data_IF_622097738694
#
_entry.id   IF_622097738694
#
_cell.length_a   1.000
_cell.length_b   1.000
_cell.length_c   1.000
_cell.angle_alpha   90.00
_cell.angle_beta   90.00
_cell.angle_gamma   90.00
#
_symmetry.space_group_name_H-M   'P 1'
#
loop_
_entity.id
_entity.type
_entity.pdbx_description
1 polymer ?
#
# COMPACT_ATOMS: atom_id res chain seq x y z
N UNK A 1 58.40 -13.97 32.45
CA UNK A 1 59.39 -14.58 31.18
C UNK A 1 58.36 -14.62 29.86
N UNK A 2 58.94 -13.15 29.27
CA UNK A 2 59.97 -13.22 28.83
C UNK A 2 60.57 -14.04 26.96
N UNK A 3 60.42 -12.86 26.00
CA UNK A 3 60.97 -12.00 25.35
C UNK A 3 60.25 -11.32 24.00
N UNK A 4 59.68 -10.48 23.55
CA UNK A 4 60.47 -9.47 22.74
C UNK A 4 61.22 -9.80 21.56
N UNK A 5 62.15 -9.31 21.00
CA UNK A 5 62.66 -8.40 19.83
C UNK A 5 63.03 -9.34 18.75
N UNK A 6 63.26 -8.51 17.32
CA UNK A 6 63.44 -7.51 16.65
C UNK A 6 63.00 -7.50 15.33
N UNK A 7 62.23 -6.70 14.64
CA UNK A 7 62.69 -5.15 13.85
C UNK A 7 64.35 -5.54 12.90
N UNK A 8 64.08 -4.66 11.90
CA UNK A 8 65.10 -4.37 10.53
C UNK A 8 65.30 -5.70 9.64
N UNK A 9 65.48 -5.02 8.50
CA UNK A 9 65.26 -4.19 7.79
C UNK A 9 65.44 -4.18 6.19
N UNK A 10 64.84 -3.48 5.70
CA UNK A 10 65.44 -2.20 4.76
C UNK A 10 66.28 -2.97 3.23
N UNK A 11 66.50 -2.48 2.46
CA UNK A 11 67.34 -1.81 1.67
C UNK A 11 68.60 -2.64 0.94
N UNK A 12 68.77 -3.22 0.26
CA UNK A 12 69.49 -3.15 -0.86
C UNK A 12 69.16 -3.17 -2.20
N UNK A 13 69.43 -2.82 -3.16
CA UNK A 13 70.35 -1.91 -3.87
C UNK A 13 71.90 -2.56 -3.53
N UNK A 14 72.77 -2.01 -4.63
CA UNK A 14 72.97 -1.21 -5.92
C UNK A 14 73.61 -1.20 -7.04
N UNK A 15 73.44 -0.05 -8.38
CA UNK A 15 74.76 0.48 -8.66
C UNK A 15 74.41 0.90 -9.68
N UNK A 16 74.49 2.03 -9.88
CA UNK A 16 75.22 3.75 -9.92
C UNK A 16 75.23 4.34 -11.50
N UNK A 17 75.10 5.27 -11.64
CA UNK A 17 75.85 6.58 -11.79
C UNK A 17 76.72 6.20 -13.38
N UNK A 18 76.42 7.13 -13.96
CA UNK A 18 76.51 8.47 -14.93
C UNK A 18 76.23 8.07 -16.19
N UNK A 19 76.68 10.01 -16.89
CA UNK A 19 76.24 11.39 -16.51
C UNK A 19 75.47 12.28 -17.52
N UNK A 20 74.68 13.38 -17.36
CA UNK A 20 74.99 14.52 -17.70
C UNK A 20 75.38 14.85 -19.26
N UNK A 21 74.08 15.99 -19.49
CA UNK A 21 74.14 17.03 -20.08
C UNK A 21 75.26 17.14 -21.24
N UNK A 22 74.63 17.23 -22.48
CA UNK A 22 75.04 18.53 -23.69
C UNK A 22 73.62 18.56 -24.57
N UNK A 23 72.81 19.70 -24.45
CA UNK A 23 73.07 20.78 -24.68
C UNK A 23 72.20 20.81 -26.41
N UNK A 24 71.39 22.10 -26.72
CA UNK A 24 71.42 22.35 -28.46
C UNK A 24 70.18 21.36 -28.61
N UNK A 25 68.81 22.01 -28.84
CA UNK A 25 68.21 23.27 -29.25
C UNK A 25 66.99 23.94 -29.05
N UNK A 26 66.80 25.14 -29.31
CA UNK A 26 65.31 25.59 -29.17
C UNK A 26 64.56 25.40 -29.90
N UNK A 27 63.23 25.56 -29.65
CA UNK A 27 61.67 26.14 -30.07
C UNK A 27 60.45 24.63 -30.37
N UNK A 28 59.96 24.87 -29.74
CA UNK A 28 58.49 23.87 -29.05
C UNK A 28 58.18 23.83 -27.74
N UNK A 29 58.34 24.49 -26.86
CA UNK A 29 57.69 24.54 -25.77
C UNK A 29 56.79 24.98 -25.12
N UNK A 30 56.39 26.54 -25.35
CA UNK A 30 55.74 27.30 -24.89
C UNK A 30 54.05 27.32 -25.92
N UNK A 31 54.25 26.31 -26.41
CA UNK A 31 52.58 25.84 -27.24
C UNK A 31 52.12 24.63 -26.84
N UNK A 32 53.10 23.64 -26.17
CA UNK A 32 52.68 22.73 -25.20
C UNK A 32 52.11 22.95 -23.75
N UNK A 33 52.54 24.01 -22.72
CA UNK A 33 52.17 24.36 -21.27
C UNK A 33 50.65 25.10 -21.99
N UNK A 34 50.49 25.66 -22.37
CA UNK A 34 49.38 26.51 -22.89
C UNK A 34 47.84 25.24 -23.43
N UNK A 35 48.10 24.24 -23.99
CA UNK A 35 47.47 23.30 -24.07
C UNK A 35 47.30 22.50 -23.03
N UNK A 36 48.29 21.97 -21.98
CA UNK A 36 48.20 21.53 -20.68
C UNK A 36 47.38 22.00 -20.22
N UNK A 37 48.01 23.68 -19.90
CA UNK A 37 47.27 24.32 -19.20
C UNK A 37 45.93 24.49 -18.59
N UNK A 38 45.05 24.47 -20.77
CA UNK A 38 43.75 24.90 -20.76
C UNK A 38 43.02 23.57 -20.61
N UNK A 39 44.15 22.05 -20.93
CA UNK A 39 42.86 20.91 -19.90
C UNK A 39 42.94 20.39 -19.17
N UNK A 40 43.99 21.13 -18.26
CA UNK A 40 43.82 21.08 -16.45
C UNK A 40 42.17 21.81 -16.06
N UNK A 41 42.53 22.83 -16.67
CA UNK A 41 41.79 24.01 -16.03
C UNK A 41 40.15 23.30 -16.34
N UNK A 42 40.19 22.71 -17.68
CA UNK A 42 38.98 21.88 -18.19
C UNK A 42 38.48 21.00 -17.40
N UNK A 43 39.41 19.92 -16.93
CA UNK A 43 39.28 18.87 -15.98
C UNK A 43 39.06 19.33 -14.45
N UNK A 44 39.49 20.41 -14.11
CA UNK A 44 39.36 21.07 -13.02
C UNK A 44 37.83 21.74 -12.67
N UNK A 45 37.50 22.42 -13.97
CA UNK A 45 36.23 22.51 -13.98
C UNK A 45 35.12 21.43 -14.14
N UNK A 46 35.55 20.15 -14.65
CA UNK A 46 34.74 18.97 -14.79
C UNK A 46 34.03 18.11 -13.46
N UNK A 47 35.78 18.16 -12.53
CA UNK A 47 35.59 17.81 -11.73
C UNK A 47 34.77 18.27 -10.56
N UNK A 48 35.17 19.88 -9.88
CA UNK A 48 33.97 20.65 -9.68
C UNK A 48 32.81 20.10 -9.91
N UNK A 49 32.00 20.66 -11.36
CA UNK A 49 30.55 20.66 -11.69
C UNK A 49 30.10 18.77 -11.06
N UNK A 50 31.11 17.96 -11.21
CA UNK A 50 30.96 16.25 -10.68
C UNK A 50 30.68 16.31 -9.69
N UNK A 51 31.24 17.10 -8.51
CA UNK A 51 31.59 17.52 -6.96
C UNK A 51 30.13 18.03 -6.86
N UNK A 52 29.55 18.62 -7.55
CA UNK A 52 28.61 19.92 -7.12
C UNK A 52 26.89 18.60 -7.57
N UNK A 53 27.46 18.22 -8.23
CA UNK A 53 25.89 17.12 -9.03
C UNK A 53 26.28 16.14 -7.54
N UNK A 54 27.41 15.41 -7.18
CA UNK A 54 27.18 14.53 -6.18
C UNK A 54 27.11 15.04 -4.72
N UNK A 55 27.15 16.25 -4.39
CA UNK A 55 26.62 16.94 -3.44
C UNK A 55 25.05 17.08 -3.68
N UNK A 56 24.52 17.47 -4.55
CA UNK A 56 23.04 17.65 -5.06
C UNK A 56 22.64 16.07 -4.92
N UNK A 57 22.74 14.84 -5.43
CA UNK A 57 22.11 13.52 -5.40
C UNK A 57 22.21 13.01 -4.05
N UNK A 58 23.26 13.66 -3.60
CA UNK A 58 23.19 13.24 -1.55
C UNK A 58 22.52 13.96 -0.79
N UNK A 59 22.14 15.44 -1.42
CA UNK A 59 20.56 16.07 -0.80
C UNK A 59 19.62 15.46 -1.43
N UNK A 60 19.11 15.46 -2.82
CA UNK A 60 18.10 14.63 -2.79
C UNK A 60 17.83 13.22 -2.67
N UNK A 61 18.70 12.28 -1.88
CA UNK A 61 19.03 11.24 -1.63
C UNK A 61 18.76 11.52 -0.27
N UNK A 62 18.96 11.93 1.07
CA UNK A 62 19.07 12.49 2.22
C UNK A 62 17.33 12.87 2.30
N UNK A 63 16.57 14.13 1.63
CA UNK A 63 15.44 14.36 1.02
C UNK A 63 14.11 13.55 1.19
N UNK A 64 14.79 12.20 0.04
CA UNK A 64 14.26 11.33 -0.32
C UNK A 64 14.22 10.02 0.94
N UNK A 65 14.60 10.22 1.76
CA UNK A 65 15.46 9.15 2.80
C UNK A 65 14.53 10.33 4.21
N UNK A 66 14.53 11.48 4.28
CA UNK A 66 13.46 11.78 5.28
C UNK A 66 11.78 12.15 4.66
N UNK A 67 11.78 12.45 3.46
CA UNK A 67 10.28 11.76 2.87
C UNK A 67 9.59 10.80 3.69
N UNK A 68 10.51 9.33 3.37
CA UNK A 68 9.85 7.99 3.55
C UNK A 68 10.09 8.14 5.06
N UNK A 69 11.00 8.12 5.56
CA UNK A 69 11.05 8.71 7.55
C UNK A 69 9.40 9.43 8.30
N UNK A 70 9.05 10.33 6.97
CA UNK A 70 7.75 11.17 7.54
C UNK A 70 6.74 10.41 6.98
N UNK A 71 6.72 9.84 5.69
CA UNK A 71 5.67 8.66 5.40
C UNK A 71 5.41 7.40 6.32
N UNK A 72 6.84 7.18 7.08
CA UNK A 72 6.66 6.31 7.73
C UNK A 72 5.92 6.89 9.49
N UNK A 73 6.32 7.90 9.80
CA UNK A 73 6.18 8.61 10.94
C UNK A 73 5.01 9.42 11.21
N UNK A 74 4.41 9.64 10.43
CA UNK A 74 3.07 10.34 9.95
C UNK A 74 1.87 9.50 10.61
N UNK A 75 0.93 9.95 12.08
CA UNK A 75 0.08 8.95 12.61
C UNK A 75 -0.41 10.00 13.73
N UNK A 76 -1.60 10.00 13.17
CA UNK A 76 -2.78 10.67 14.31
C UNK A 76 -4.01 10.33 13.33
N UNK A 77 -4.24 10.29 11.87
CA UNK A 77 -5.46 9.81 11.02
C UNK A 77 -5.49 9.10 9.82
N UNK A 78 -3.71 8.70 9.53
CA UNK A 78 -3.90 7.68 8.30
C UNK A 78 -4.69 6.69 8.47
N UNK A 79 -5.68 6.25 7.76
CA UNK A 79 -5.67 4.34 7.70
C UNK A 79 -4.46 3.42 6.81
N UNK A 80 -4.52 2.52 7.88
CA UNK A 80 -3.15 1.54 7.66
C UNK A 80 -3.41 1.28 6.37
N UNK A 81 -4.39 1.16 5.36
CA UNK A 81 -4.65 1.02 3.81
C UNK A 81 -3.79 2.07 3.13
N UNK A 82 -4.06 3.50 3.48
CA UNK A 82 -3.56 5.05 2.66
C UNK A 82 -2.23 4.65 3.02
N UNK A 83 -1.50 4.27 4.18
CA UNK A 83 -0.27 4.08 4.28
C UNK A 83 0.43 3.45 3.27
N UNK A 84 0.02 1.74 3.77
CA UNK A 84 0.24 0.98 2.90
C UNK A 84 -0.06 1.16 0.89
N UNK A 85 -0.70 1.99 0.37
CA UNK A 85 -1.09 2.19 -0.62
C UNK A 85 -0.01 3.34 -0.85
N UNK A 86 0.38 4.25 -0.25
CA UNK A 86 1.68 5.41 -0.15
C UNK A 86 2.97 4.73 -0.62
N UNK A 87 3.59 3.64 0.61
CA UNK A 87 4.33 2.96 0.51
C UNK A 87 4.27 2.14 -0.68
N UNK A 88 3.21 1.37 -1.40
CA UNK A 88 3.60 1.21 -2.81
C UNK A 88 3.89 1.76 -3.77
N UNK A 89 2.88 3.13 -4.11
CA UNK A 89 2.86 3.98 -4.48
C UNK A 89 4.58 4.73 -4.47
N UNK A 90 5.14 4.95 -3.84
CA UNK A 90 6.42 5.46 -3.30
C UNK A 90 7.63 4.12 -3.95
N UNK A 91 7.52 2.53 -3.99
CA UNK A 91 8.13 1.99 -4.33
C UNK A 91 8.34 1.09 -5.44
N UNK A 92 6.51 1.75 -6.39
CA UNK A 92 6.36 1.52 -7.89
C UNK A 92 7.09 2.79 -8.81
N UNK A 93 6.83 4.00 -8.12
CA UNK A 93 7.50 5.01 -8.85
C UNK A 93 9.24 5.07 -8.71
N UNK A 94 10.11 4.49 -7.55
CA UNK A 94 11.24 4.39 -7.69
C UNK A 94 11.35 3.13 -8.74
N UNK A 95 10.66 2.28 -8.76
CA UNK A 95 10.79 1.04 -9.88
C UNK A 95 10.91 1.77 -11.53
N UNK A 96 9.40 2.33 -11.34
CA UNK A 96 9.63 3.43 -12.68
C UNK A 96 10.67 4.07 -12.94
N UNK A 97 11.23 5.03 -11.68
CA UNK A 97 12.15 5.41 -12.75
C UNK A 97 13.79 4.82 -13.13
N UNK A 98 14.21 3.88 -11.89
CA UNK A 98 14.68 2.71 -12.76
C UNK A 98 14.71 2.02 -14.05
N UNK A 99 13.06 1.91 -14.44
CA UNK A 99 12.96 1.12 -15.81
C UNK A 99 13.62 2.14 -16.60
N UNK A 100 12.91 3.79 -16.41
CA UNK A 100 13.23 4.54 -17.60
C UNK A 100 14.83 4.83 -17.68
N UNK A 101 15.64 4.82 -16.50
CA UNK A 101 16.99 5.08 -16.92
C UNK A 101 17.84 3.54 -17.78
N UNK A 102 17.29 2.91 -17.69
CA UNK A 102 16.88 1.35 -18.18
C UNK A 102 17.11 1.05 -19.53
N UNK A 103 15.83 1.93 -19.95
CA UNK A 103 15.61 2.14 -20.82
C UNK A 103 16.06 3.15 -22.02
N UNK A 104 16.66 3.98 -21.30
CA UNK A 104 17.34 5.22 -22.21
C UNK A 104 18.80 4.41 -21.83
N UNK A 105 19.46 4.03 -20.92
CA UNK A 105 20.68 3.48 -21.19
C UNK A 105 20.92 2.55 -22.54
N UNK A 106 19.82 1.51 -22.60
CA UNK A 106 19.42 0.22 -23.88
C UNK A 106 19.28 1.14 -25.17
N UNK A 107 18.40 2.14 -25.10
CA UNK A 107 18.72 2.64 -26.68
C UNK A 107 19.56 3.74 -27.03
N UNK A 108 20.37 4.39 -25.93
CA UNK A 108 21.84 4.64 -26.23
C UNK A 108 22.52 3.63 -27.21
N UNK A 109 22.56 2.75 -26.60
CA UNK A 109 23.51 0.88 -26.79
C UNK A 109 22.74 0.74 -28.13
N UNK A 110 21.46 0.11 -28.07
CA UNK A 110 20.76 0.06 -29.43
C UNK A 110 21.22 0.95 -30.55
N UNK A 111 21.02 1.80 -30.39
CA UNK A 111 21.75 3.38 -31.46
C UNK A 111 22.81 3.09 -31.84
N UNK A 112 24.09 2.88 -30.36
CA UNK A 112 25.67 2.91 -31.32
C UNK A 112 26.37 1.38 -31.92
N UNK A 113 24.96 0.54 -31.50
CA UNK A 113 24.85 -0.43 -32.24
C UNK A 113 24.65 -0.77 -33.51
N UNK A 114 23.20 0.16 -34.10
CA UNK A 114 22.66 0.37 -34.96
C UNK A 114 23.56 0.87 -36.47
N UNK A 115 24.45 1.34 -35.79
CA UNK A 115 25.18 2.84 -36.54
C UNK A 115 26.18 1.84 -36.62
N UNK A 116 27.28 1.01 -35.65
CA UNK A 116 28.64 -0.25 -36.41
C UNK A 116 27.88 -0.61 -37.38
N UNK A 117 26.62 -1.31 -37.20
CA UNK A 117 25.90 -2.25 -38.20
C UNK A 117 25.96 -1.53 -39.68
N UNK A 118 25.36 -0.77 -39.78
CA UNK A 118 25.04 0.61 -41.00
C UNK A 118 26.65 0.39 -41.30
N UNK A 119 27.70 0.95 -40.56
CA UNK A 119 28.75 1.13 -41.54
C UNK A 119 29.45 -0.20 -41.60
N UNK A 120 29.01 -1.60 -40.95
CA UNK A 120 29.86 -2.89 -42.00
C UNK A 120 28.89 -2.97 -42.87
N UNK A 121 27.69 -2.67 -43.01
CA UNK A 121 27.18 -2.58 -44.28
C UNK A 121 27.54 -2.45 -45.42
N UNK A 122 27.71 -0.79 -44.75
CA UNK A 122 28.17 -0.15 -46.24
C UNK A 122 29.36 -0.41 -46.62
N UNK A 123 30.25 -1.00 -45.79
CA UNK A 123 31.41 -1.22 -45.96
C UNK A 123 31.46 -2.92 -47.09
N UNK A 124 30.33 -4.03 -46.31
CA UNK A 124 30.70 -5.10 -47.34
C UNK A 124 30.14 -4.72 -48.04
N UNK A 125 29.23 -3.95 -48.80
CA UNK A 125 28.27 -2.95 -50.08
C UNK A 125 29.82 -2.51 -51.07
N UNK A 126 30.64 -2.00 -50.54
CA UNK A 126 31.41 -1.24 -51.46
C UNK A 126 32.74 -2.28 -51.10
N UNK A 127 32.88 -3.56 -50.81
CA UNK A 127 33.66 -4.53 -50.72
C UNK A 127 33.22 -5.37 -51.75
N UNK A 128 31.92 -5.54 -52.12
CA UNK A 128 31.01 -6.60 -52.83
C UNK A 128 31.43 -5.32 -54.42
N UNK A 129 31.15 -4.40 -54.61
CA UNK A 129 31.26 -3.83 -55.60
C UNK A 129 32.85 -3.88 -56.41
N UNK A 130 33.55 -3.68 -55.69
CA UNK A 130 34.93 -3.89 -56.37
C UNK A 130 35.19 -5.54 -56.38
N UNK A 131 34.36 -6.24 -56.04
CA UNK A 131 34.87 -7.56 -56.39
C UNK A 131 33.85 -7.65 -57.71
N UNK A 132 32.52 -7.01 -57.93
CA UNK A 132 31.65 -7.57 -58.97
C UNK A 132 32.10 -6.64 -60.41
N UNK A 133 32.98 -5.63 -60.24
CA UNK A 133 33.41 -5.04 -61.13
C UNK A 133 34.12 -6.06 -61.60
N UNK A 134 33.72 -5.94 -63.08
CA UNK A 134 34.18 -7.21 -64.08
C UNK A 134 36.00 -7.49 -65.00
N UNK A 135 36.40 -7.21 -63.59
CA UNK A 135 37.88 -6.70 -63.54
C UNK A 135 38.44 -8.53 -63.16
N UNK A 136 38.49 -9.70 -64.29
CA UNK A 136 39.07 -10.97 -64.25
C UNK A 136 40.50 -11.19 -63.60
N UNK A 137 41.04 -10.57 -62.91
CA UNK A 137 42.41 -10.46 -62.42
C UNK A 137 42.68 -10.79 -61.17
N UNK A 138 43.69 -11.55 -60.70
CA UNK A 138 44.53 -11.57 -59.10
C UNK A 138 44.25 -10.00 -58.36
N UNK A 139 44.19 -9.13 -58.49
CA UNK A 139 44.51 -7.89 -58.01
C UNK A 139 43.47 -6.77 -58.60
N UNK A 140 42.75 -6.26 -56.87
CA UNK A 140 41.49 -5.57 -56.94
C UNK A 140 42.73 -4.06 -56.62
N UNK A 141 42.28 -3.01 -57.71
CA UNK A 141 42.74 -1.84 -57.67
C UNK A 141 41.76 -0.87 -57.08
N UNK A 142 42.16 -0.43 -55.57
CA UNK A 142 41.22 0.42 -54.70
C UNK A 142 42.16 2.08 -54.77
N UNK A 143 41.03 2.73 -54.95
CA UNK A 143 41.59 4.27 -54.89
C UNK A 143 42.01 4.54 -53.30
N UNK A 144 43.18 5.03 -53.05
CA UNK A 144 43.28 5.79 -51.84
C UNK A 144 42.37 6.36 -50.96
N UNK A 145 41.67 7.56 -51.71
CA UNK A 145 41.05 8.51 -51.22
C UNK A 145 39.65 7.49 -51.11
N UNK A 146 39.40 6.19 -51.35
CA UNK A 146 38.11 5.48 -51.09
C UNK A 146 38.46 4.55 -49.85
N UNK A 147 39.58 4.01 -50.41
CA UNK A 147 40.27 3.29 -48.77
C UNK A 147 40.63 4.09 -47.34
N UNK A 148 40.99 5.49 -47.17
CA UNK A 148 40.66 6.14 -46.47
C UNK A 148 39.77 6.44 -46.03
N UNK A 149 38.83 6.80 -46.74
CA UNK A 149 37.20 6.80 -46.44
C UNK A 149 36.58 6.06 -45.47
N UNK A 150 36.79 4.38 -46.44
CA UNK A 150 36.32 3.54 -45.29
C UNK A 150 37.29 3.22 -43.90
N UNK A 151 38.44 3.41 -43.97
CA UNK A 151 39.03 3.31 -42.37
C UNK A 151 38.57 4.42 -41.80
N UNK A 152 38.16 5.99 -42.20
CA UNK A 152 37.49 6.89 -41.39
C UNK A 152 36.73 6.68 -40.57
N UNK A 153 35.42 5.89 -41.70
CA UNK A 153 33.96 5.50 -41.29
C UNK A 153 34.27 4.53 -39.97
N UNK A 154 34.95 3.07 -39.97
CA UNK A 154 35.22 2.39 -39.48
C UNK A 154 35.49 2.85 -38.01
N UNK A 155 36.62 3.92 -37.84
CA UNK A 155 36.95 4.43 -36.97
C UNK A 155 36.62 4.82 -36.23
N UNK A 156 35.46 6.01 -37.18
CA UNK A 156 34.58 6.58 -36.32
C UNK A 156 33.39 5.82 -35.64
N UNK A 157 32.89 4.62 -36.37
CA UNK A 157 31.90 3.80 -35.98
C UNK A 157 32.52 2.71 -34.75
N UNK A 158 33.52 3.00 -34.60
CA UNK A 158 34.30 2.30 -33.51
C UNK A 158 34.44 3.23 -31.94
N UNK A 159 34.57 4.56 -32.55
CA UNK A 159 34.82 5.47 -31.73
C UNK A 159 34.01 5.70 -30.40
N UNK A 160 32.92 5.43 -31.47
CA UNK A 160 31.12 5.84 -30.85
C UNK A 160 30.63 4.32 -30.19
N UNK A 161 30.99 3.35 -30.57
CA UNK A 161 30.67 2.14 -29.78
C UNK A 161 31.40 2.00 -28.58
N UNK A 162 32.80 2.63 -28.60
CA UNK A 162 33.58 2.74 -27.09
C UNK A 162 32.95 3.28 -26.15
N UNK A 163 32.84 4.88 -26.84
CA UNK A 163 31.98 6.03 -25.82
C UNK A 163 30.60 5.64 -25.42
N UNK A 164 30.35 4.50 -26.13
CA UNK A 164 29.12 4.27 -25.53
C UNK A 164 29.10 3.14 -24.25
N UNK A 165 30.17 2.22 -24.53
CA UNK A 165 30.62 0.97 -23.25
C UNK A 165 31.06 2.36 -22.30
N UNK A 166 31.90 3.21 -22.18
CA UNK A 166 32.35 3.82 -21.09
C UNK A 166 31.13 4.77 -20.55
N UNK A 167 30.04 5.42 -20.88
CA UNK A 167 28.94 6.06 -20.55
C UNK A 167 28.12 5.09 -19.89
N UNK A 168 28.25 4.23 -20.02
CA UNK A 168 27.62 2.86 -19.12
C UNK A 168 27.99 2.21 -17.98
N UNK A 169 29.45 3.19 -17.67
CA UNK A 169 29.77 2.58 -16.64
C UNK A 169 28.95 2.36 -15.05
N UNK A 170 29.01 1.60 -14.47
CA UNK A 170 28.11 1.37 -13.05
C UNK A 170 27.27 2.20 -12.36
N UNK A 171 27.79 3.11 -12.13
CA UNK A 171 26.76 4.64 -11.58
C UNK A 171 26.02 5.33 -12.43
N UNK A 172 25.92 4.62 -13.72
CA UNK A 172 25.13 5.61 -14.36
C UNK A 172 23.77 4.87 -14.46
N UNK A 173 23.86 3.26 -14.71
CA UNK A 173 22.59 2.50 -14.98
C UNK A 173 22.03 1.55 -13.59
N UNK A 174 22.60 1.81 -12.45
CA UNK A 174 22.03 1.78 -11.41
C UNK A 174 21.72 2.31 -10.46
N UNK A 175 20.90 2.68 -10.00
CA UNK A 175 20.60 3.87 -8.51
C UNK A 175 20.43 2.46 -7.42
N UNK A 176 21.04 2.79 -6.83
CA UNK A 176 20.27 1.83 -5.29
C UNK A 176 18.66 2.18 -5.22
N UNK A 177 18.05 0.48 -5.12
CA UNK A 177 16.51 0.68 -4.82
C UNK A 177 16.68 0.69 -3.47
N UNK A 178 16.09 1.95 -3.00
CA UNK A 178 15.92 1.95 -1.25
C UNK A 178 14.42 1.13 -1.26
N UNK A 179 14.96 -0.26 -0.67
CA UNK A 179 13.82 -1.53 -0.17
C UNK A 179 13.99 -1.27 1.36
N UNK A 180 13.13 -0.36 1.97
CA UNK A 180 13.26 -0.81 3.53
C UNK A 180 12.11 -1.37 4.17
N UNK A 181 12.51 -2.38 4.03
CA UNK A 181 12.18 -3.80 4.84
C UNK A 181 13.17 -4.99 5.86
N UNK A 182 12.80 -4.76 6.95
CA UNK A 182 13.32 -5.05 8.04
C UNK A 182 12.82 -6.99 7.85
N UNK A 183 12.33 -7.43 7.49
CA UNK A 183 11.67 -8.57 7.19
C UNK A 183 12.72 -9.85 5.90
N UNK A 184 12.94 -8.72 5.09
CA UNK A 184 14.19 -9.17 4.44
C UNK A 184 15.85 -9.62 4.82
N UNK A 185 16.16 -10.79 4.23
CA UNK A 185 17.22 -10.99 4.85
C UNK A 185 18.52 -10.23 3.83
N UNK A 186 19.96 -11.15 3.83
CA UNK A 186 20.89 -10.87 3.34
C UNK A 186 21.49 -9.42 2.77
N UNK A 187 21.98 -8.93 1.87
CA UNK A 187 22.92 -8.05 1.65
C UNK A 187 22.54 -6.47 1.63
N UNK A 188 21.13 -7.04 1.50
CA UNK A 188 20.48 -5.62 1.91
C UNK A 188 20.62 -5.17 3.77
N UNK A 189 20.84 -5.81 4.65
CA UNK A 189 21.43 -5.45 6.09
C UNK A 189 22.93 -5.76 5.94
N UNK A 190 24.01 -5.67 5.00
CA UNK A 190 25.10 -5.45 4.44
C UNK A 190 25.36 -4.73 3.54
N UNK A 191 24.08 -3.00 3.78
CA UNK A 191 23.97 -1.91 2.73
C UNK A 191 24.62 -2.34 1.80
N UNK A 192 24.50 -3.37 0.41
CA UNK A 192 24.70 -3.30 -0.35
C UNK A 192 24.38 -2.82 -1.32
N UNK A 193 24.14 -2.68 -2.37
CA UNK A 193 22.94 -1.73 -3.16
C UNK A 193 22.38 -2.70 -4.06
N UNK A 194 20.76 -2.53 -3.78
CA UNK A 194 20.05 -3.41 -4.30
C UNK A 194 19.69 -2.90 -5.71
N UNK A 195 19.79 -3.72 -7.08
CA UNK A 195 19.04 -3.13 -8.30
C UNK A 195 17.93 -3.93 -8.80
N UNK A 196 17.47 -3.54 -9.51
CA UNK A 196 16.34 -3.89 -10.51
C UNK A 196 16.64 -5.27 -11.06
N UNK A 197 17.90 -5.48 -11.59
CA UNK A 197 18.30 -6.55 -12.00
C UNK A 197 18.60 -7.95 -10.66
N UNK A 198 18.56 -7.85 -9.51
CA UNK A 198 18.62 -8.57 -8.51
C UNK A 198 17.40 -8.73 -7.74
N UNK A 199 16.15 -8.20 -8.39
CA UNK A 199 14.68 -8.32 -7.54
C UNK A 199 14.43 -9.02 -9.21
N UNK A 200 14.57 -8.84 -10.41
CA UNK A 200 14.22 -9.84 -11.51
C UNK A 200 14.40 -11.34 -11.62
N UNK A 201 16.18 -11.32 -11.00
CA UNK A 201 16.49 -12.52 -11.16
C UNK A 201 16.49 -13.46 -10.07
N UNK A 202 15.17 -12.99 -9.30
CA UNK A 202 15.29 -13.63 -8.01
C UNK A 202 16.05 -13.66 -6.59
N UNK A 203 17.24 -12.74 -6.75
CA UNK A 203 18.41 -12.94 -6.13
C UNK A 203 18.09 -12.00 -4.59
N UNK A 204 17.09 -11.22 -4.44
CA UNK A 204 16.39 -10.90 -2.93
C UNK A 204 16.42 -12.11 -2.59
N UNK A 205 17.03 -11.73 -1.33
CA UNK A 205 17.34 -12.86 -0.21
C UNK A 205 15.75 -13.27 0.20
N UNK A 206 15.98 -14.34 1.01
CA UNK A 206 14.08 -14.91 1.49
C UNK A 206 13.92 -14.02 2.61
N UNK A 207 12.64 -14.07 2.66
CA UNK A 207 12.09 -13.70 4.13
C UNK A 207 12.93 -14.13 5.09
N UNK A 208 13.15 -13.20 6.06
CA UNK A 208 13.60 -13.79 7.28
C UNK A 208 12.71 -13.99 8.45
N UNK A 209 13.05 -15.47 8.07
CA UNK A 209 11.93 -16.27 9.23
C UNK A 209 12.01 -16.34 10.85
N UNK A 210 13.78 -15.23 11.58
CA UNK A 210 13.58 -14.34 12.78
C UNK A 210 12.70 -13.99 13.05
N UNK A 211 12.72 -12.77 12.07
CA UNK A 211 11.65 -11.77 12.15
C UNK A 211 10.56 -11.83 12.16
N UNK A 212 10.00 -13.17 11.42
CA UNK A 212 8.41 -13.64 11.43
C UNK A 212 8.17 -14.26 12.47
N UNK A 213 9.08 -14.78 13.20
CA UNK A 213 9.14 -15.49 14.05
C UNK A 213 8.99 -14.85 15.07
N UNK A 214 9.73 -13.76 15.43
CA UNK A 214 9.66 -12.53 16.65
C UNK A 214 8.37 -12.03 16.27
N UNK A 215 7.86 -11.67 14.92
CA UNK A 215 6.60 -10.79 15.13
C UNK A 215 4.85 -12.08 15.49
N UNK A 216 5.20 -13.25 15.31
CA UNK A 216 4.50 -14.45 15.68
C UNK A 216 4.08 -14.36 17.19
N UNK A 217 5.45 -14.12 17.84
CA UNK A 217 5.67 -14.27 19.41
C UNK A 217 5.09 -13.08 19.92
N UNK A 218 4.72 -11.65 19.14
CA UNK A 218 4.60 -10.73 20.02
C UNK A 218 3.10 -10.68 19.47
N UNK A 219 2.63 -11.09 18.43
CA UNK A 219 1.56 -11.49 18.20
C UNK A 219 0.26 -12.24 19.38
N UNK A 220 1.18 -13.47 19.53
CA UNK A 220 0.97 -14.41 21.09
C UNK A 220 0.57 -13.72 21.65
N UNK A 221 1.36 -12.91 22.61
CA UNK A 221 1.50 -11.63 23.56
C UNK A 221 0.44 -10.99 23.49
N UNK A 222 0.28 -9.81 22.47
CA UNK A 222 -1.02 -9.07 22.35
C UNK A 222 -2.36 -10.10 22.36
N UNK A 223 -2.33 -11.00 21.90
CA UNK A 223 -3.66 -12.26 22.11
C UNK A 223 -3.88 -12.22 23.84
N UNK A 224 -3.05 -12.46 24.33
CA UNK A 224 -3.16 -13.34 25.61
C UNK A 224 -3.39 -11.90 26.37
N UNK A 225 -2.39 -10.44 26.01
CA UNK A 225 -3.07 -9.07 26.46
C UNK A 225 -4.90 -8.99 26.54
N UNK A 226 -5.34 -8.74 25.02
CA UNK A 226 -6.61 -8.85 24.54
C UNK A 226 -7.54 -9.64 25.05
N UNK A 227 -7.19 -10.91 25.71
CA UNK A 227 -8.17 -11.34 26.63
C UNK A 227 -7.93 -10.85 27.48
N UNK A 228 -6.89 -10.93 28.55
CA UNK A 228 -6.92 -10.13 29.86
C UNK A 228 -8.09 -8.81 29.97
N UNK A 229 -7.62 -7.95 28.62
CA UNK A 229 -8.42 -6.75 28.58
C UNK A 229 -10.11 -7.16 28.53
N UNK A 230 -10.10 -8.22 27.75
CA UNK A 230 -11.92 -8.98 27.63
C UNK A 230 -12.65 -9.38 28.86
N UNK A 231 -11.52 -9.84 29.47
CA UNK A 231 -11.85 -10.82 31.02
C UNK A 231 -12.31 -9.50 31.94
N UNK A 232 -11.03 -8.74 31.77
CA UNK A 232 -11.63 -7.66 32.54
C UNK A 232 -12.57 -7.22 32.48
N UNK A 233 -13.16 -6.26 31.64
CA UNK A 233 -14.24 -5.94 30.61
C UNK A 233 -15.37 -6.41 31.51
N UNK A 234 -15.72 -7.78 31.01
CA UNK A 234 -16.76 -8.59 31.33
C UNK A 234 -16.60 -8.93 33.23
N UNK A 235 -16.10 -8.84 33.75
CA UNK A 235 -15.96 -8.99 34.92
C UNK A 235 -16.17 -7.44 35.95
N UNK A 236 -16.26 -6.29 34.99
CA UNK A 236 -16.83 -5.72 35.23
C UNK A 236 -18.61 -4.95 35.56
N UNK A 237 -18.93 -5.48 36.52
CA UNK A 237 -20.38 -6.06 36.38
C UNK A 237 -21.03 -4.44 36.46
N UNK A 238 -22.35 -3.96 35.28
CA UNK A 238 -22.95 -2.85 35.13
C UNK A 238 -23.55 -2.34 36.81
N UNK A 239 -23.61 -2.79 37.51
CA UNK A 239 -23.80 -2.75 39.29
C UNK A 239 -23.10 -1.61 39.44
N UNK A 240 -21.69 -1.73 39.36
CA UNK A 240 -20.61 -0.40 40.12
C UNK A 240 -20.86 1.03 39.00
N UNK A 241 -21.20 0.72 37.84
CA UNK A 241 -21.48 2.24 37.43
C UNK A 241 -22.27 2.92 37.54
N UNK A 242 -23.10 2.24 38.88
CA UNK A 242 -24.41 3.68 38.94
C UNK A 242 -24.08 4.06 40.55
N UNK A 243 -23.17 3.95 41.51
CA UNK A 243 -22.70 4.68 42.52
C UNK A 243 -21.21 5.38 42.53
N UNK A 244 -20.60 5.81 41.63
CA UNK A 244 -20.03 6.81 42.12
C UNK A 244 -18.38 6.83 42.00
N UNK A 245 -17.80 5.28 42.53
CA UNK A 245 -17.06 4.83 43.51
C UNK A 245 -16.69 3.31 42.51
N UNK A 246 -16.17 3.54 41.47
CA UNK A 246 -14.56 2.68 40.90
C UNK A 246 -13.74 3.12 41.78
N UNK A 247 -12.78 2.60 42.27
CA UNK A 247 -11.85 2.93 43.44
C UNK A 247 -10.41 3.72 42.16
N UNK A 248 -9.83 4.59 42.50
CA UNK A 248 -9.30 4.97 41.54
C UNK A 248 -7.95 4.20 41.29
N UNK A 249 -7.65 3.24 41.89
CA UNK A 249 -6.28 2.35 41.47
C UNK A 249 -6.82 1.58 40.60
N UNK A 250 -8.53 1.17 40.72
CA UNK A 250 -8.67 -0.17 39.93
C UNK A 250 -9.17 0.74 38.20
N UNK A 251 -9.17 2.02 37.99
CA UNK A 251 -9.66 2.81 37.18
C UNK A 251 -8.45 2.85 36.61
N UNK A 252 -7.39 3.38 37.42
CA UNK A 252 -5.80 3.77 36.83
C UNK A 252 -5.55 2.36 36.36
N UNK A 253 -5.51 0.83 36.99
CA UNK A 253 -5.34 -0.27 36.26
C UNK A 253 -5.71 -0.32 35.33
N UNK A 254 -7.11 -0.25 34.87
CA UNK A 254 -7.57 -1.03 33.90
C UNK A 254 -7.07 0.28 32.56
N UNK A 255 -6.91 1.68 32.92
CA UNK A 255 -6.68 2.29 31.68
C UNK A 255 -5.16 2.16 31.46
N UNK A 256 -3.80 1.94 32.99
CA UNK A 256 -2.49 1.06 31.94
C UNK A 256 -2.83 -0.24 31.29
N UNK A 257 -3.79 -0.86 31.83
CA UNK A 257 -3.97 -2.68 30.57
C UNK A 257 -4.36 -2.30 29.54
N UNK A 258 -5.19 -1.13 29.23
CA UNK A 258 -5.83 -0.41 28.10
C UNK A 258 -4.87 0.04 27.17
N UNK A 259 -3.99 0.83 27.92
CA UNK A 259 -2.50 1.75 27.37
C UNK A 259 -1.91 0.77 27.04
N UNK A 260 -1.13 -0.24 27.64
CA UNK A 260 -0.52 -1.61 27.47
C UNK A 260 -0.89 -2.33 25.79
N UNK A 261 -1.88 -2.61 25.96
CA UNK A 261 -2.61 -3.22 24.64
C UNK A 261 -2.64 -2.43 23.52
N UNK A 262 -2.83 -1.16 23.69
CA UNK A 262 -3.06 -0.52 22.37
C UNK A 262 -1.73 0.02 22.11
N UNK A 263 -0.68 0.55 22.65
CA UNK A 263 0.96 0.20 22.19
C UNK A 263 1.17 -1.08 21.82
N UNK A 264 0.90 -2.02 22.13
CA UNK A 264 1.55 -3.30 21.69
C UNK A 264 0.64 -3.51 20.37
N UNK A 265 -0.39 -3.41 20.67
CA UNK A 265 -1.67 -3.57 18.55
C UNK A 265 -0.89 -2.15 18.05
N UNK A 266 -0.23 -1.39 18.68
CA UNK A 266 0.21 -0.58 16.89
C UNK A 266 1.87 -1.10 16.68
N UNK A 267 2.36 -1.45 17.90
CA UNK A 267 3.60 -1.84 17.13
C UNK A 267 3.31 -3.31 16.67
N UNK A 268 2.73 -4.21 16.69
CA UNK A 268 2.22 -5.30 15.88
C UNK A 268 1.76 -5.51 14.72
N UNK A 269 0.82 -4.04 14.37
CA UNK A 269 0.09 -3.67 13.31
C UNK A 269 0.89 -2.89 12.34
N UNK A 270 2.24 -2.57 13.19
CA UNK A 270 3.40 -1.53 11.91
C UNK A 270 4.40 -2.55 11.46
N UNK A 271 4.65 -3.90 12.11
CA UNK A 271 5.21 -4.99 12.04
C UNK A 271 4.40 -5.49 10.56
N UNK A 272 3.09 -5.89 10.95
CA UNK A 272 2.22 -6.61 10.35
C UNK A 272 2.33 -5.88 8.98
N UNK A 273 1.47 -4.19 8.86
CA UNK A 273 2.16 -3.67 7.57
C UNK A 273 2.88 -4.04 7.07
N UNK A 274 4.31 -3.88 7.37
CA UNK A 274 5.93 -4.03 6.98
C UNK A 274 6.35 -5.43 6.27
N UNK A 275 5.25 -6.12 6.84
CA UNK A 275 5.25 -7.76 6.20
C UNK A 275 4.15 -7.73 4.84
N UNK A 276 3.48 -7.17 4.88
CA UNK A 276 2.14 -7.19 4.03
C UNK A 276 2.80 -6.54 2.39
N UNK A 277 3.65 -5.31 2.56
CA UNK A 277 4.24 -5.29 1.88
C UNK A 277 5.09 -5.95 1.14
N UNK A 278 5.59 -7.66 1.42
CA UNK A 278 6.88 -8.33 0.37
C UNK A 278 5.45 -9.08 0.19
N UNK A 279 4.40 -9.18 0.14
CA UNK A 279 3.93 -9.94 -0.38
C UNK A 279 2.59 -9.07 -1.30
N UNK A 280 2.85 -8.74 -2.45
CA UNK A 280 2.11 -7.90 -3.34
C UNK A 280 1.28 -9.13 -3.79
N UNK A 281 -0.14 -9.43 -2.97
CA UNK A 281 -1.56 -9.93 -2.85
C UNK A 281 -2.27 -9.21 -4.26
N UNK A 282 -1.58 -9.13 -5.85
CA UNK A 282 -1.95 -8.45 -6.50
C UNK A 282 -3.24 -9.27 -6.49
N UNK A 283 -4.41 -9.45 -6.54
CA UNK A 283 -5.13 -10.35 -7.15
C UNK A 283 -4.66 -11.10 -8.54
N UNK A 284 -4.28 -12.52 -8.48
CA UNK A 284 -3.54 -12.98 -9.61
C UNK A 284 -4.63 -12.82 -10.64
N UNK A 285 -4.85 -12.66 -12.08
CA UNK A 285 -5.72 -12.65 -12.62
C UNK A 285 -5.90 -13.94 -13.30
N UNK A 286 -7.32 -14.42 -13.09
CA UNK A 286 -7.60 -15.76 -12.58
C UNK A 286 -7.04 -16.49 -13.75
N UNK A 287 -6.56 -17.58 -13.47
CA UNK A 287 -5.56 -18.41 -14.55
C UNK A 287 -6.56 -18.74 -15.38
N UNK A 288 -6.54 -18.06 -16.63
CA UNK A 288 -7.23 -18.70 -17.81
C UNK A 288 -7.25 -20.33 -18.13
N UNK A 289 -6.23 -21.43 -17.90
CA UNK A 289 -6.38 -22.30 -17.71
C UNK A 289 -6.55 -22.74 -16.58
N UNK A 290 -7.96 -23.82 -16.45
CA UNK A 290 -7.62 -24.53 -14.96
C UNK A 290 -6.41 -25.04 -14.56
N UNK A 291 -5.81 -24.92 -13.99
CA UNK A 291 -4.89 -25.55 -13.01
C UNK A 291 -5.25 -27.68 -13.43
N UNK A 292 -4.62 -28.32 -14.10
CA UNK A 292 -5.27 -29.55 -13.85
C UNK A 292 -5.19 -30.15 -12.79
N UNK A 293 -6.56 -30.48 -12.17
CA UNK A 293 -7.11 -30.75 -11.00
C UNK A 293 -6.47 -32.01 -10.47
N UNK A 294 -5.81 -32.65 -11.00
CA UNK A 294 -5.10 -33.92 -10.88
C UNK A 294 -3.51 -33.88 -11.46
N UNK A 295 -2.20 -34.03 -10.80
CA UNK A 295 -1.07 -34.26 -11.33
C UNK A 295 -0.66 -36.01 -11.76
N UNK A 296 -0.91 -36.24 -12.28
CA UNK A 296 -0.82 -38.13 -12.48
C UNK A 296 0.68 -37.80 -12.21
N UNK A 297 1.17 -39.41 -11.48
CA UNK A 297 2.51 -40.14 -11.65
C UNK A 297 3.19 -40.29 -12.43
N UNK A 298 2.63 -40.28 -13.88
CA UNK A 298 3.27 -40.40 -15.44
C UNK A 298 3.94 -39.07 -16.20
N UNK A 299 3.48 -37.63 -15.48
CA UNK A 299 3.32 -36.78 -16.08
C UNK A 299 4.55 -36.37 -14.93
N UNK A 300 4.83 -36.59 -13.80
CA UNK A 300 5.89 -36.34 -13.05
C UNK A 300 6.91 -37.18 -13.55
N UNK A 301 7.24 -37.97 -13.70
CA UNK A 301 8.20 -39.15 -14.04
C UNK A 301 8.62 -38.76 -15.78
N UNK A 302 7.69 -38.23 -16.35
CA UNK A 302 7.98 -38.06 -18.16
C UNK A 302 8.63 -36.79 -17.96
N UNK A 303 8.39 -36.06 -17.13
CA UNK A 303 9.29 -34.65 -16.78
C UNK A 303 10.29 -34.46 -15.85
N UNK A 304 10.74 -36.11 -15.49
CA UNK A 304 12.07 -35.85 -14.95
C UNK A 304 13.28 -36.45 -16.04
N UNK A 305 14.78 -36.16 -15.75
CA UNK A 305 15.68 -36.14 -16.39
C UNK A 305 15.64 -38.17 -16.24
N UNK A 306 16.82 -38.90 -16.98
CA UNK A 306 16.42 -40.41 -16.68
C UNK A 306 16.70 -41.07 -15.83
N UNK A 307 16.26 -41.61 -14.85
CA UNK A 307 17.05 -42.39 -13.59
C UNK A 307 17.37 -43.67 -13.98
N UNK A 308 18.56 -44.06 -12.84
CA UNK A 308 18.41 -45.34 -12.80
C UNK A 308 18.20 -45.89 -12.74
N UNK A 309 18.03 -47.15 -13.64
CA UNK A 309 17.24 -48.22 -12.84
C UNK A 309 16.79 -48.84 -11.74
N UNK A 310 17.98 -49.30 -10.51
CA UNK A 310 17.64 -49.12 -9.45
C UNK A 310 17.59 -48.34 -8.46
N UNK A 311 17.40 -47.21 -8.80
CA UNK A 311 16.51 -46.41 -8.18
C UNK A 311 15.16 -45.91 -8.46
N UNK A 312 14.84 -46.10 -9.49
CA UNK A 312 13.48 -46.07 -10.13
C UNK A 312 12.05 -46.43 -9.60
N UNK A 313 12.23 -47.30 -8.77
CA UNK A 313 11.24 -47.76 -8.07
C UNK A 313 10.95 -47.39 -6.80
N UNK A 314 12.36 -46.53 -5.76
CA UNK A 314 12.40 -45.58 -5.15
C UNK A 314 11.88 -44.43 -5.19
N UNK A 315 12.29 -43.75 -6.41
CA UNK A 315 11.81 -42.32 -6.49
C UNK A 315 10.13 -42.59 -6.95
N UNK A 316 9.60 -43.69 -7.64
CA UNK A 316 8.03 -43.70 -7.62
C UNK A 316 7.28 -43.81 -6.88
N UNK A 317 7.95 -44.41 -5.46
CA UNK A 317 7.00 -44.28 -4.69
C UNK A 317 7.08 -43.37 -3.76
N UNK A 318 8.48 -42.14 -3.98
CA UNK A 318 7.85 -41.51 -2.98
C UNK A 318 7.51 -40.13 -3.74
N UNK A 319 7.61 -40.15 -5.08
CA UNK A 319 6.90 -39.22 -6.03
C UNK A 319 4.84 -39.42 -5.88
N UNK A 320 4.35 -40.79 -5.86
CA UNK A 320 3.84 -41.13 -5.36
C UNK A 320 2.93 -40.85 -4.09
N UNK A 321 3.70 -40.77 -2.98
CA UNK A 321 3.32 -40.74 -1.95
C UNK A 321 3.17 -38.84 -1.92
N UNK A 322 4.26 -38.07 -2.30
CA UNK A 322 4.24 -36.74 -2.30
C UNK A 322 3.50 -36.34 -3.14
N UNK A 323 2.77 -36.95 -3.82
CA UNK A 323 1.94 -36.36 -4.84
C UNK A 323 0.32 -36.92 -4.43
N UNK A 324 0.00 -38.45 -3.67
CA UNK A 324 -1.24 -38.36 -2.98
C UNK A 324 -1.34 -37.08 -2.05
N UNK A 325 -0.48 -36.94 -0.68
CA UNK A 325 -0.23 -35.87 -0.04
C UNK A 325 -0.72 -34.29 -0.57
N UNK A 326 -0.47 -34.12 -2.25
CA UNK A 326 -0.29 -32.90 -2.69
C UNK A 326 -1.82 -32.69 -2.77
N UNK A 327 -2.41 -33.93 -3.28
CA UNK A 327 -3.83 -34.12 -3.74
C UNK A 327 -4.73 -34.14 -3.03
N UNK A 328 -4.51 -34.65 -1.85
CA UNK A 328 -5.34 -34.67 -0.40
C UNK A 328 -5.23 -33.04 -0.46
N UNK A 329 -4.03 -32.45 0.31
CA UNK A 329 -4.27 -30.94 0.59
C UNK A 329 -4.82 -30.33 -0.43
N UNK A 330 -4.75 -30.54 -1.64
CA UNK A 330 -5.67 -29.66 -2.74
C UNK A 330 -6.97 -29.76 -2.77
N UNK A 331 -8.01 -30.88 -2.44
CA UNK A 331 -9.02 -31.43 -1.83
C UNK A 331 -9.32 -30.78 -0.80
N UNK A 332 -8.64 -30.99 0.36
CA UNK A 332 -9.11 -29.95 1.39
C UNK A 332 -9.28 -29.00 2.01
N UNK A 333 -8.40 -28.09 0.50
CA UNK A 333 -8.59 -26.50 0.15
C UNK A 333 -9.70 -26.29 -0.72
N UNK A 334 -10.28 -27.24 -1.67
CA UNK A 334 -11.15 -27.17 -2.50
C UNK A 334 -12.47 -27.22 -1.14
N UNK A 335 -12.94 -28.13 -0.41
CA UNK A 335 -13.80 -28.24 0.28
C UNK A 335 -13.89 -26.76 1.66
N UNK A 336 -12.96 -26.33 1.95
CA UNK A 336 -12.52 -25.59 2.77
C UNK A 336 -13.21 -24.08 1.81
N UNK A 337 -12.72 -23.94 0.74
CA UNK A 337 -13.24 -22.61 0.15
C UNK A 337 -14.87 -22.86 -0.24
N UNK A 338 -15.35 -24.24 -0.21
CA UNK A 338 -16.83 -24.84 -0.66
C UNK A 338 -17.23 -24.09 0.77
N UNK A 339 -16.83 -24.67 1.84
CA UNK A 339 -17.39 -24.12 3.06
C UNK A 339 -17.42 -22.75 3.81
N UNK A 340 -16.83 -22.19 3.01
CA UNK A 340 -16.37 -20.56 3.14
C UNK A 340 -17.66 -19.85 2.47
N UNK A 341 -17.62 -20.45 1.08
CA UNK A 341 -18.63 -19.81 0.34
C UNK A 341 -19.63 -19.57 0.87
N UNK A 342 -20.35 -20.96 1.26
CA UNK A 342 -21.89 -21.44 2.31
C UNK A 342 -22.12 -20.72 3.32
N UNK A 343 -21.01 -20.39 4.31
CA UNK A 343 -20.98 -19.31 5.30
C UNK A 343 -20.87 -18.14 5.36
N UNK A 344 -20.17 -17.58 3.89
CA UNK A 344 -20.51 -15.95 3.25
C UNK A 344 -21.99 -15.65 2.91
N UNK A 345 -22.54 -16.93 2.35
CA UNK A 345 -23.52 -16.83 1.78
C UNK A 345 -24.47 -16.61 2.55
N UNK A 346 -24.62 -17.46 3.88
CA UNK A 346 -25.40 -17.81 4.96
C UNK A 346 -25.38 -16.24 6.11
N UNK A 347 -24.05 -15.55 5.96
CA UNK A 347 -23.95 -13.97 6.51
C UNK A 347 -24.49 -13.23 5.78
N UNK A 348 -24.07 -13.23 4.68
CA UNK A 348 -24.94 -12.40 3.85
C UNK A 348 -26.80 -11.93 3.80
N UNK A 349 -27.42 -13.15 3.83
CA UNK A 349 -28.30 -13.89 3.96
C UNK A 349 -28.94 -12.84 5.34
N UNK A 350 -28.43 -13.29 6.16
CA UNK A 350 -28.78 -13.13 7.85
C UNK A 350 -28.21 -11.18 7.88
N UNK A 351 -27.18 -10.56 7.06
CA UNK A 351 -27.45 -9.21 7.57
C UNK A 351 -28.47 -8.46 6.57
N UNK A 352 -28.53 -9.05 5.25
CA UNK A 352 -29.76 -8.79 4.46
C UNK A 352 -31.37 -8.61 5.05
N UNK A 353 -31.18 -9.86 6.13
CA UNK A 353 -32.55 -9.86 6.34
C UNK A 353 -32.46 -8.72 7.82
N UNK A 354 -31.55 -8.41 8.58
CA UNK A 354 -31.03 -7.37 9.69
C UNK A 354 -31.28 -5.76 9.33
N UNK A 355 -30.77 -5.86 7.78
CA UNK A 355 -30.72 -4.71 7.03
C UNK A 355 -32.70 -4.08 6.65
N UNK A 356 -32.91 -5.03 6.07
CA UNK A 356 -34.50 -5.15 6.41
C UNK A 356 -35.49 -4.60 7.51
N UNK A 357 -34.85 -5.51 8.23
CA UNK A 357 -35.88 -5.30 9.92
C UNK A 357 -35.41 -4.13 10.57
N UNK A 358 -34.12 -3.81 10.13
CA UNK A 358 -33.78 -1.90 10.49
C UNK A 358 -34.53 -1.17 9.74
N UNK A 359 -34.85 -1.05 8.38
CA UNK A 359 -35.30 -0.33 7.49
C UNK A 359 -36.74 -0.26 7.97
N UNK A 360 -37.61 -1.61 7.76
CA UNK A 360 -39.27 -1.82 8.45
C UNK A 360 -39.21 -0.81 9.55
N UNK A 361 -38.72 -0.89 10.80
CA UNK A 361 -38.73 0.05 12.18
C UNK A 361 -38.60 1.35 11.87
N UNK A 362 -37.77 1.60 11.08
CA UNK A 362 -37.19 3.02 10.76
C UNK A 362 -38.55 3.88 10.09
N UNK A 363 -39.37 2.97 8.56
CA UNK A 363 -40.30 3.09 8.16
C UNK A 363 -41.54 3.50 8.86
N UNK A 364 -41.60 2.19 10.14
CA UNK A 364 -42.33 2.30 11.11
C UNK A 364 -42.43 3.47 11.98
N UNK A 365 -41.14 3.88 12.48
CA UNK A 365 -41.17 5.12 13.24
C UNK A 365 -40.95 6.41 12.64
N UNK A 366 -40.70 6.92 11.48
CA UNK A 366 -40.88 7.57 10.63
C UNK A 366 -42.42 7.93 10.41
N UNK A 367 -43.13 7.06 9.90
CA UNK A 367 -44.47 6.69 9.72
C UNK A 367 -45.48 7.17 11.10
N UNK A 368 -45.42 6.88 11.90
CA UNK A 368 -45.46 6.87 13.37
C UNK A 368 -45.45 8.59 13.85
N UNK A 369 -44.62 8.82 13.67
CA UNK A 369 -43.99 10.52 14.28
C UNK A 369 -44.52 11.22 12.89
N UNK A 370 -44.94 11.17 11.54
CA UNK A 370 -45.85 11.71 10.85
C UNK A 370 -46.93 12.07 11.27
N UNK A 371 -47.73 10.39 11.67
CA UNK A 371 -49.34 10.78 12.23
C UNK A 371 -49.32 11.27 13.72
N UNK A 372 -48.11 11.15 14.27
CA UNK A 372 -48.55 12.27 15.38
C UNK A 372 -48.43 13.94 15.23
N UNK A 373 -47.60 13.97 14.52
CA UNK A 373 -46.98 15.25 14.23
C UNK A 373 -48.55 16.20 13.60
N UNK A 374 -49.00 15.14 12.69
CA UNK A 374 -50.05 15.67 12.13
C UNK A 374 -51.19 15.56 13.08
N UNK A 375 -51.83 14.77 13.74
CA UNK A 375 -52.76 14.81 14.98
C UNK A 375 -52.22 15.90 15.99
N UNK A 376 -51.27 16.53 16.46
CA UNK A 376 -51.06 17.37 17.25
C UNK A 376 -51.53 18.89 16.36
N UNK A 377 -51.22 18.92 15.18
CA UNK A 377 -51.22 19.97 14.78
C UNK A 377 -52.61 20.56 13.94
N UNK A 378 -53.93 19.14 14.63
CA UNK A 378 -54.83 19.07 13.74
C UNK A 378 -55.92 19.50 15.06
N UNK A 379 -55.49 18.87 16.39
CA UNK A 379 -55.95 19.22 17.76
C UNK A 379 -55.24 20.11 18.70
N UNK A 380 -54.24 20.49 18.62
CA UNK A 380 -53.63 21.64 19.27
C UNK A 380 -53.19 23.09 18.16
N UNK A 381 -52.65 23.16 17.26
CA UNK A 381 -51.85 23.70 16.57
C UNK A 381 -52.46 24.82 16.13
N UNK A 382 -53.69 24.26 15.15
CA UNK A 382 -55.05 24.50 14.60
C UNK A 382 -56.06 25.81 15.73
N UNK A 383 -56.29 25.27 16.38
CA UNK A 383 -57.69 25.68 16.99
C UNK A 383 -57.12 27.05 18.32
N UNK A 384 -55.53 26.60 18.22
CA UNK A 384 -54.89 28.12 19.57
C UNK A 384 -54.66 28.67 18.08
N UNK A 385 -54.03 28.16 17.10
CA UNK A 385 -53.92 29.51 15.64
C UNK A 385 -55.30 30.41 15.31
N UNK A 386 -57.20 29.22 14.98
CA UNK A 386 -57.80 29.83 14.50
C UNK A 386 -58.22 31.15 15.94
N UNK A 387 -58.17 30.71 17.07
CA UNK A 387 -58.27 31.80 17.89
C UNK A 387 -57.72 32.64 17.88
N UNK A 388 -56.33 32.62 18.18
CA UNK A 388 -55.02 33.42 17.95
C UNK A 388 -54.97 34.50 16.20
N UNK A 389 -55.73 34.35 15.45
CA UNK A 389 -56.02 35.16 14.34
C UNK A 389 -57.34 35.51 14.59
N UNK A 390 -58.31 35.02 15.29
CA UNK A 390 -59.40 35.62 15.33
C UNK A 390 -59.07 37.14 16.43
N UNK A 391 -58.33 36.98 17.74
CA UNK A 391 -57.95 37.90 18.21
C UNK A 391 -57.47 38.76 17.45
N UNK A 392 -56.55 39.00 16.46
CA UNK A 392 -56.11 39.82 16.08
C UNK A 392 -57.04 40.22 14.84
N UNK A 393 -58.06 39.85 14.52
CA UNK A 393 -58.45 40.74 13.75
C UNK A 393 -59.69 41.34 14.44
N UNK A 394 -59.87 41.13 15.93
CA UNK A 394 -60.89 41.97 16.76
C UNK A 394 -59.45 43.13 17.38
N UNK A 395 -58.72 42.93 17.45
CA UNK A 395 -57.69 43.93 18.05
C UNK A 395 -57.26 45.10 17.04
N UNK A 396 -57.29 44.50 15.63
CA UNK A 396 -56.95 45.05 14.30
C UNK A 396 -58.30 46.17 14.17
N UNK A 397 -59.95 45.73 14.19
CA UNK A 397 -60.54 46.12 13.57
C UNK A 397 -61.75 46.53 14.82
N UNK A 398 -61.41 46.40 16.27
CA UNK A 398 -62.47 46.66 17.39
C UNK A 398 -63.98 46.96 16.96
N UNK A 399 -64.43 46.03 15.73
CA UNK A 399 -65.86 46.02 15.56
C UNK A 399 -66.85 45.39 16.26
N UNK A 400 -68.50 45.42 16.63
CA UNK A 400 -68.91 44.38 17.07
C UNK A 400 -68.93 43.09 16.35
N UNK A 401 -69.06 42.99 14.94
CA UNK A 401 -69.14 41.81 14.04
C UNK A 401 -67.82 40.80 14.36
N UNK A 402 -66.69 41.75 14.37
CA UNK A 402 -65.37 40.85 14.75
C UNK A 402 -64.99 40.20 16.33
N UNK A 403 -65.97 41.12 17.19
CA UNK A 403 -66.41 40.12 18.64
C UNK A 403 -67.41 39.63 18.59
N UNK A 404 -68.24 39.08 17.62
CA UNK A 404 -68.62 37.81 17.74
C UNK A 404 -68.41 36.87 16.81
N UNK A 405 -67.78 36.91 16.24
CA UNK A 405 -67.03 36.27 15.28
C UNK A 405 -65.39 35.27 16.28
N UNK A 406 -64.98 35.96 17.10
CA UNK A 406 -64.07 35.86 17.89
C UNK A 406 -64.69 34.31 18.89
N UNK A 407 -65.74 35.35 19.46
CA UNK A 407 -66.24 34.32 20.38
C UNK A 407 -67.43 33.00 19.76
N UNK A 408 -67.83 33.57 18.10
CA UNK A 408 -67.69 31.92 17.84
C UNK A 408 -66.48 31.26 17.33
N UNK A 409 -65.96 31.72 17.13
CA UNK A 409 -64.33 30.54 16.83
C UNK A 409 -63.75 30.09 18.33
N UNK A 410 -63.60 30.74 19.24
CA UNK A 410 -63.62 30.22 20.50
C UNK A 410 -64.63 29.07 20.96
N UNK A 411 -66.22 29.51 20.68
CA UNK A 411 -66.90 28.47 21.18
C UNK A 411 -66.51 27.35 20.44
N UNK A 412 -66.45 27.40 18.71
CA UNK A 412 -66.65 26.10 18.23
C UNK A 412 -65.10 25.09 18.56
N UNK A 413 -64.17 25.77 19.17
CA UNK A 413 -62.69 25.48 19.66
C UNK A 413 -62.88 24.66 20.98
N UNK A 414 -63.99 25.39 21.69
CA UNK A 414 -63.88 24.93 23.15
C UNK A 414 -63.72 22.97 23.31
N UNK A 415 -64.46 22.34 23.04
CA UNK A 415 -64.73 20.91 23.29
C UNK A 415 -63.26 20.34 22.32
N UNK A 416 -62.55 20.99 21.96
CA UNK A 416 -60.99 20.82 21.46
C UNK A 416 -60.20 20.97 22.37
N UNK A 417 -59.99 22.27 22.59
CA UNK A 417 -59.21 22.80 23.85
C UNK A 417 -59.71 22.25 25.14
N UNK A 418 -60.76 21.75 25.60
CA UNK A 418 -61.15 21.05 26.68
C UNK A 418 -60.63 19.68 27.09
N UNK A 419 -60.66 19.08 25.52
CA UNK A 419 -60.41 17.11 24.99
C UNK A 419 -58.75 17.72 25.48
N UNK A 420 -58.41 18.70 24.88
CA UNK A 420 -56.86 18.83 24.86
C UNK A 420 -55.99 19.08 26.46
N UNK A 421 -57.19 20.08 27.13
CA UNK A 421 -56.87 20.88 28.52
C UNK A 421 -57.12 19.19 29.56
N UNK A 422 -58.08 18.19 29.21
CA UNK A 422 -58.17 16.92 29.88
C UNK A 422 -57.04 16.12 29.50
N UNK A 423 -56.53 15.89 28.34
CA UNK A 423 -55.45 15.28 28.30
C UNK A 423 -54.41 15.35 28.84
N UNK A 424 -53.55 16.93 28.83
CA UNK A 424 -52.56 17.36 29.59
C UNK A 424 -52.56 17.57 30.71
N UNK A 425 -53.54 17.84 31.58
CA UNK A 425 -54.28 18.15 33.11
C UNK A 425 -54.36 17.13 33.78
N UNK A 426 -54.40 15.22 32.99
CA UNK A 426 -54.86 14.34 34.12
C UNK A 426 -53.69 13.95 34.49
N UNK A 427 -53.23 15.12 35.97
CA UNK A 427 -52.33 15.01 36.89
C UNK A 427 -52.80 15.06 37.88
N UNK A 428 -52.41 14.73 38.90
CA UNK A 428 -52.61 14.63 40.25
C UNK A 428 -50.87 14.99 40.41
N UNK A 429 -50.71 16.57 40.65
CA UNK A 429 -49.53 17.06 40.40
C UNK A 429 -48.44 16.43 41.78
N UNK A 430 -48.30 15.36 41.55
CA UNK A 430 -47.17 14.66 42.89
C UNK A 430 -46.11 13.79 42.70
N UNK A 431 -45.45 13.71 41.60
CA UNK A 431 -44.32 13.08 41.68
C UNK A 431 -43.66 13.43 40.28
N UNK A 432 -42.60 13.86 40.79
CA UNK A 432 -41.49 14.56 39.49
C UNK A 432 -41.02 13.65 38.46
N UNK A 433 -41.44 12.58 37.68
CA UNK A 433 -41.49 11.95 36.30
C UNK A 433 -42.53 12.12 35.25
N UNK A 434 -43.20 13.07 35.38
CA UNK A 434 -44.45 12.80 34.85
C UNK A 434 -44.80 13.23 33.17
N UNK A 435 -44.45 14.45 33.08
CA UNK A 435 -44.17 15.24 31.66
C UNK A 435 -44.25 14.04 30.24
N UNK A 436 -43.79 12.74 30.73
CA UNK A 436 -43.72 12.29 30.09
C UNK A 436 -45.02 10.79 29.78
N UNK A 437 -46.30 11.12 30.54
CA UNK A 437 -47.59 10.22 30.64
C UNK A 437 -48.38 10.69 30.02
N UNK A 438 -48.60 12.01 29.35
CA UNK A 438 -49.45 12.72 28.52
C UNK A 438 -49.29 12.28 27.29
N UNK A 439 -47.76 12.03 27.03
CA UNK A 439 -47.55 11.42 25.53
C UNK A 439 -46.76 10.22 25.79
N UNK A 440 -47.26 9.15 26.72
CA UNK A 440 -47.61 7.74 27.16
C UNK A 440 -48.69 7.35 26.24
N UNK A 441 -50.12 7.32 26.17
CA UNK A 441 -51.14 6.91 25.07
C UNK A 441 -50.55 6.91 23.47
N UNK A 442 -50.18 7.71 23.16
CA UNK A 442 -49.50 7.53 21.74
C UNK A 442 -48.37 6.53 22.03
N UNK A 443 -47.50 6.83 22.85
CA UNK A 443 -46.27 6.37 22.92
C UNK A 443 -46.24 4.66 23.06
N UNK A 444 -47.58 4.44 23.88
CA UNK A 444 -48.14 3.11 24.00
C UNK A 444 -48.91 2.46 23.01
N UNK A 445 -49.13 3.42 22.37
CA UNK A 445 -50.04 2.91 21.03
C UNK A 445 -48.71 2.81 19.84
N UNK A 446 -48.16 3.62 19.82
CA UNK A 446 -46.36 3.39 19.22
C UNK A 446 -46.37 2.37 19.36
N UNK A 447 -45.51 1.79 20.61
CA UNK A 447 -44.84 0.79 21.18
C UNK A 447 -45.41 -0.42 21.05
N UNK A 448 -47.16 -0.06 20.98
CA UNK A 448 -47.92 -1.70 20.61
C UNK A 448 -47.64 -1.76 19.27
N UNK A 449 -47.61 -0.91 18.32
CA UNK A 449 -47.53 -1.36 16.96
C UNK A 449 -46.63 -1.84 16.53
N UNK A 450 -44.74 -0.86 17.50
CA UNK A 450 -43.45 -1.60 17.31
C UNK A 450 -43.10 -2.68 17.46
N UNK A 451 -43.86 -3.38 18.45
CA UNK A 451 -43.95 -4.57 19.72
C UNK A 451 -44.96 -5.65 18.19
N UNK A 452 -46.18 -5.84 17.57
CA UNK A 452 -46.75 -6.30 16.51
C UNK A 452 -45.96 -6.84 15.49
N UNK A 453 -44.57 -5.35 15.15
CA UNK A 453 -43.89 -5.38 14.21
C UNK A 453 -42.43 -6.26 14.41
N UNK A 454 -42.74 -6.32 15.57
CA UNK A 454 -41.56 -7.21 16.22
C UNK A 454 -41.66 -8.31 16.13
N UNK A 455 -42.73 -9.19 16.99
CA UNK A 455 -43.41 -10.42 16.45
C UNK A 455 -43.59 -10.85 15.21
N UNK A 456 -44.02 -10.10 14.49
CA UNK A 456 -44.23 -10.56 12.97
C UNK A 456 -43.03 -11.00 12.32
N UNK A 457 -41.87 -9.93 12.82
CA UNK A 457 -40.55 -10.59 12.10
C UNK A 457 -39.83 -11.95 12.55
N UNK A 458 -40.24 -11.58 14.01
CA UNK A 458 -39.66 -12.92 14.72
C UNK A 458 -40.29 -13.85 14.32
N UNK A 459 -41.46 -13.99 13.75
CA UNK A 459 -42.00 -15.06 13.12
C UNK A 459 -41.46 -15.68 12.01
N UNK A 460 -40.80 -14.83 11.38
CA UNK A 460 -40.37 -14.76 10.11
C UNK A 460 -39.02 -15.54 10.18
N UNK A 461 -37.94 -15.16 11.08
CA UNK A 461 -37.06 -15.89 11.60
C UNK A 461 -37.09 -17.11 11.93
N UNK A 462 -37.91 -17.92 12.43
CA UNK A 462 -38.68 -19.00 13.06
C UNK A 462 -38.71 -20.11 11.99
N UNK A 463 -38.90 -19.24 10.25
CA UNK A 463 -39.34 -20.10 9.07
C UNK A 463 -38.22 -20.24 7.82
N UNK A 464 -37.53 -19.92 8.55
CA UNK A 464 -36.02 -20.08 7.67
C UNK A 464 -35.25 -20.41 8.63
#
# INVERSE_FOLDING_TARGET
>A
MSGRLGILGAFNRPRTLNPLHQSNSNCVQDAANVSNSARYSKLERELNNLKEENAKLRSELDDSQTALKQLIRENSHEKFDERRINQLKFQLIQLERQIAILNEALGCRQDAVLEVENAMTWLADKLRSYTAADTKGQMILIARGDLTSMIELLESARIKLFKALEGTGKNTVGKDLIFMNPFLGGKYKQNEPLSLLDISLQRMDYINLRHVAQLESKLCQLYKELIRVHEHIQNVKPKSLSVGHMNSAEKDRSETMLLKACVMLKDVSDDLMVLSLLCPSSPWPVLKRPLNKQVSIDRVIAALPALPRSKQEEVTHIIEASLQTCNHRHLLLTKQITMLKEELAFHTSVYDLEMQYMQVLFDAVRKGYGEFETSARLLICKPLKDILDAYKHLENSASEDAFREFLLIVKSNEEQLISVVETLDSQNFDSDETGAMAFSKFGEEFMGKINSLVRKCQMKEILH
#
